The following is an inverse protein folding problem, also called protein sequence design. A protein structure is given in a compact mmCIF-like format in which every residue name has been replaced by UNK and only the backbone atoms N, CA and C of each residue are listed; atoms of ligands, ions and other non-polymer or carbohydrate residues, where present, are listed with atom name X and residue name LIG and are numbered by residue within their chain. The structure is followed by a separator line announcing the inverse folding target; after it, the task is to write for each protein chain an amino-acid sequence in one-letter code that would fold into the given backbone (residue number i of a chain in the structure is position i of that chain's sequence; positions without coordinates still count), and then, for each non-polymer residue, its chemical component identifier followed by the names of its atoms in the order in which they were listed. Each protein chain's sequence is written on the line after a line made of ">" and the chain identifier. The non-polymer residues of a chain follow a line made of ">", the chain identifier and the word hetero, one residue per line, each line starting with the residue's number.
data_IF_258893241409
#
_entry.id   IF_258893241409
#
_cell.length_a   1.000
_cell.length_b   1.000
_cell.length_c   1.000
_cell.angle_alpha   90.00
_cell.angle_beta   90.00
_cell.angle_gamma   90.00
#
_symmetry.space_group_name_H-M   'P 1'
#
loop_
_entity.id
_entity.type
_entity.pdbx_description
1 polymer ?
#
# COMPACT_ATOMS: atom_id res chain seq x y z
N UNK A 1 -17.50 -0.05 -11.55
CA UNK A 1 -18.15 -0.63 -9.93
C UNK A 1 -17.16 -0.49 -9.36
N UNK A 2 -17.40 0.41 -8.10
CA UNK A 2 -16.59 0.48 -6.81
C UNK A 2 -16.32 -0.77 -5.93
N UNK A 3 -15.51 -1.40 -5.90
CA UNK A 3 -15.00 -2.19 -4.86
C UNK A 3 -15.38 -2.08 -3.63
N UNK A 4 -16.21 -2.55 -2.96
CA UNK A 4 -16.60 -2.58 -1.68
C UNK A 4 -16.10 -3.44 -0.75
N UNK A 5 -14.97 -3.30 -0.24
CA UNK A 5 -14.27 -4.07 0.92
C UNK A 5 -14.80 -4.16 2.28
N UNK A 6 -15.67 -5.06 3.26
CA UNK A 6 -16.15 -4.30 3.75
C UNK A 6 -15.81 -6.10 5.19
N UNK A 7 -15.18 -6.16 5.77
CA UNK A 7 -15.05 -6.98 7.23
C UNK A 7 -15.67 -5.87 8.28
N UNK A 8 -16.65 -6.03 9.52
CA UNK A 8 -16.97 -5.26 9.83
C UNK A 8 -16.39 -5.02 11.06
N UNK A 9 -14.98 -5.31 11.50
CA UNK A 9 -14.31 -4.64 12.08
C UNK A 9 -13.61 -3.70 12.03
N UNK A 10 -13.65 -2.87 10.53
CA UNK A 10 -12.74 -1.84 10.18
C UNK A 10 -13.21 -0.39 11.08
N UNK A 11 -14.29 -0.39 11.62
CA UNK A 11 -15.05 1.22 12.39
C UNK A 11 -14.13 0.59 13.64
N UNK A 12 -13.87 -0.19 14.14
CA UNK A 12 -13.40 -0.58 15.36
C UNK A 12 -11.75 -0.24 15.13
N UNK A 13 -11.48 -0.61 14.04
CA UNK A 13 -10.12 -0.32 13.90
C UNK A 13 -9.96 1.09 13.66
N UNK A 14 -10.41 1.50 12.85
CA UNK A 14 -10.27 3.10 12.47
C UNK A 14 -10.70 3.93 13.83
N UNK A 15 -11.42 3.78 14.82
CA UNK A 15 -11.61 4.13 16.10
C UNK A 15 -10.26 4.20 17.11
N UNK A 16 -9.28 2.78 17.17
CA UNK A 16 -8.44 2.54 17.95
C UNK A 16 -7.09 3.25 16.95
N UNK A 17 -7.37 2.78 15.87
CA UNK A 17 -6.25 3.86 14.61
C UNK A 17 -5.87 5.49 15.25
N UNK A 18 -7.09 6.32 15.50
CA UNK A 18 -7.77 7.03 15.73
C UNK A 18 -7.25 7.97 17.39
N UNK A 19 -7.50 6.69 17.93
CA UNK A 19 -7.16 6.76 19.70
C UNK A 19 -5.27 6.79 19.90
N UNK A 20 -4.92 5.59 19.36
CA UNK A 20 -3.42 5.68 18.68
C UNK A 20 -2.75 6.55 18.77
N UNK A 21 -3.42 7.23 17.24
CA UNK A 21 -2.67 8.88 16.87
C UNK A 21 -2.63 9.47 17.80
N UNK A 22 -3.53 9.65 18.90
CA UNK A 22 -3.20 10.89 19.76
C UNK A 22 -2.15 10.67 20.87
N UNK A 23 -1.29 9.45 21.17
CA UNK A 23 -0.13 9.08 21.90
C UNK A 23 0.91 9.03 20.92
N UNK A 24 0.92 8.98 19.67
CA UNK A 24 2.30 8.78 18.63
C UNK A 24 2.88 10.48 18.28
N UNK A 25 4.04 10.24 17.87
CA UNK A 25 5.00 11.65 17.55
C UNK A 25 5.29 11.22 16.18
N UNK A 26 5.59 9.93 15.78
CA UNK A 26 5.37 10.59 14.32
C UNK A 26 5.17 8.73 13.73
N UNK A 27 4.51 9.11 12.07
CA UNK A 27 3.60 7.69 11.23
C UNK A 27 4.60 7.02 10.67
N UNK A 28 4.58 6.22 10.52
CA UNK A 28 5.28 5.37 9.28
C UNK A 28 4.18 4.84 8.98
N UNK A 29 3.87 4.98 7.59
CA UNK A 29 3.51 4.68 6.26
C UNK A 29 4.07 3.93 5.63
N UNK A 30 4.36 3.00 5.61
CA UNK A 30 4.54 1.72 4.80
C UNK A 30 3.47 1.53 3.43
N UNK A 31 3.99 1.46 2.44
CA UNK A 31 3.65 1.57 0.98
C UNK A 31 4.34 0.49 -0.17
N UNK A 32 3.96 -0.20 -1.09
CA UNK A 32 4.37 -1.08 -2.03
C UNK A 32 5.38 0.08 -2.79
N UNK A 33 6.88 -0.19 -3.53
CA UNK A 33 7.32 1.06 -4.06
C UNK A 33 6.88 0.58 -5.45
N UNK A 34 5.78 -0.39 -6.01
CA UNK A 34 5.55 -0.66 -7.47
C UNK A 34 4.26 0.30 -7.52
N UNK A 35 3.39 0.57 -6.34
CA UNK A 35 2.43 1.35 -6.54
C UNK A 35 2.10 1.97 -5.55
N UNK A 36 3.08 3.06 -5.17
CA UNK A 36 3.02 3.70 -3.86
C UNK A 36 1.44 4.93 -3.51
N UNK A 37 0.93 5.12 -4.72
CA UNK A 37 -0.19 5.99 -4.49
C UNK A 37 -1.38 5.42 -4.35
N UNK A 38 -1.73 4.17 -5.25
CA UNK A 38 -2.89 2.58 -5.08
C UNK A 38 -2.24 2.35 -3.37
N UNK A 39 -1.13 2.36 -3.03
CA UNK A 39 -1.14 1.75 -1.65
C UNK A 39 -1.10 2.59 -0.27
N UNK A 40 -1.27 4.20 -0.58
CA UNK A 40 -1.52 4.83 -0.03
C UNK A 40 -3.01 5.19 0.83
N UNK A 41 -2.99 4.91 1.76
CA UNK A 41 -4.23 5.18 3.21
C UNK A 41 -5.03 6.23 3.43
N UNK A 42 -6.24 6.98 2.58
CA UNK A 42 -6.23 8.00 2.75
C UNK A 42 -6.68 8.06 4.44
N UNK A 43 -6.90 7.32 5.58
CA UNK A 43 -7.51 7.39 6.46
C UNK A 43 -6.08 7.63 7.54
N UNK A 44 -5.02 7.46 6.55
CA UNK A 44 -3.80 7.63 7.57
C UNK A 44 -3.28 8.93 7.30
N UNK A 45 -3.63 9.38 6.02
CA UNK A 45 -3.60 11.03 5.96
C UNK A 45 -4.36 11.78 6.74
N UNK A 46 -5.66 11.21 6.59
CA UNK A 46 -6.95 12.19 7.40
C UNK A 46 -6.20 12.34 9.02
N UNK A 47 -6.14 11.18 9.83
CA UNK A 47 -5.98 11.25 10.70
C UNK A 47 -4.62 11.60 11.25
N UNK A 48 -3.01 11.67 10.84
CA UNK A 48 -2.06 12.46 10.91
C UNK A 48 -2.47 13.69 10.83
N UNK A 49 -2.92 14.63 10.02
CA UNK A 49 -3.42 15.73 9.76
C UNK A 49 -4.34 16.09 10.64
N UNK A 50 -5.12 16.00 11.56
CA UNK A 50 -6.03 16.60 12.40
C UNK A 50 -5.02 16.09 13.75
N UNK A 51 -4.15 15.06 13.89
CA UNK A 51 -3.57 15.32 15.22
C UNK A 51 -1.79 16.06 14.43
N UNK A 52 -1.49 16.41 13.61
CA UNK A 52 0.15 17.67 12.94
C UNK A 52 0.94 16.55 13.43
N UNK A 53 0.75 15.01 13.46
CA UNK A 53 1.57 14.13 12.75
C UNK A 53 2.78 13.77 11.69
N UNK A 54 3.68 14.44 12.25
CA UNK A 54 4.76 13.89 10.56
C UNK A 54 4.82 12.48 10.48
N UNK A 55 5.26 12.87 9.10
CA UNK A 55 4.85 11.10 8.22
C UNK A 55 6.40 10.56 7.62
N UNK A 56 6.64 9.66 7.99
CA UNK A 56 7.75 8.76 7.28
C UNK A 56 6.86 7.86 5.98
N UNK A 57 7.18 8.26 4.74
CA UNK A 57 6.51 7.16 3.77
C UNK A 57 7.54 6.32 3.84
N UNK A 58 7.82 5.02 3.36
CA UNK A 58 8.18 3.79 3.18
C UNK A 58 7.70 3.23 2.26
N UNK A 59 8.72 3.50 1.02
CA UNK A 59 8.47 2.52 0.11
C UNK A 59 9.16 1.14 0.15
N UNK A 60 8.26 0.40 0.76
CA UNK A 60 9.16 -1.17 0.76
C UNK A 60 9.05 -1.76 -0.51
N UNK A 61 9.76 -2.55 -0.94
CA UNK A 61 9.73 -3.89 -1.98
C UNK A 61 10.37 -2.90 -3.10
N UNK A 62 11.50 -1.98 -2.25
CA UNK A 62 12.04 -0.99 -3.73
C UNK A 62 13.11 -2.26 -4.57
N UNK A 63 13.28 -3.26 -3.95
CA UNK A 63 14.10 -4.33 -4.71
C UNK A 63 13.05 -4.78 -6.17
N UNK A 64 11.60 -4.68 -6.19
CA UNK A 64 10.63 -5.04 -7.33
C UNK A 64 10.48 -4.01 -8.16
N UNK A 65 10.73 -2.46 -7.62
CA UNK A 65 10.13 -1.48 -8.45
C UNK A 65 11.24 -1.11 -9.42
N UNK A 66 10.97 -0.43 -10.74
CA UNK A 66 11.27 0.40 -11.45
C UNK A 66 12.39 1.54 -10.20
N UNK A 67 13.82 1.89 -10.31
CA UNK A 67 14.25 2.61 -9.37
C UNK A 67 14.09 4.31 -10.12
N UNK A 68 13.99 4.40 -11.42
CA UNK A 68 13.52 5.69 -11.90
C UNK A 68 12.16 6.25 -11.13
N UNK A 69 11.08 5.46 -11.46
CA UNK A 69 9.96 5.55 -10.80
C UNK A 69 9.80 6.14 -9.29
N UNK A 70 10.84 4.63 -9.02
CA UNK A 70 10.72 5.10 -7.02
C UNK A 70 11.84 6.49 -7.01
N UNK A 71 12.50 7.00 -7.49
CA UNK A 71 12.93 8.22 -6.80
C UNK A 71 11.80 9.31 -7.54
N UNK A 72 11.41 9.35 -7.84
CA UNK A 72 10.31 10.37 -9.10
C UNK A 72 8.57 9.84 -7.94
N UNK A 73 8.81 8.93 -7.33
CA UNK A 73 8.03 8.77 -5.74
C UNK A 73 8.66 9.67 -4.77
N UNK A 74 9.85 9.31 -4.51
CA UNK A 74 10.09 10.01 -3.23
C UNK A 74 10.33 11.80 -3.24
N UNK A 75 10.83 12.10 -4.22
CA UNK A 75 10.69 13.39 -4.84
C UNK A 75 9.19 14.41 -4.25
N UNK A 76 8.46 13.60 -5.17
CA UNK A 76 6.56 14.20 -5.31
C UNK A 76 6.52 13.77 -3.49
N UNK A 77 6.81 13.07 -2.70
CA UNK A 77 6.19 12.52 -1.69
C UNK A 77 7.23 13.61 -0.38
N UNK A 78 8.35 14.22 -1.21
CA UNK A 78 9.12 15.41 0.12
C UNK A 78 8.14 16.52 -0.35
N UNK A 79 7.72 16.85 -1.24
CA UNK A 79 7.29 18.33 -1.80
C UNK A 79 5.72 18.82 -0.59
N UNK A 80 5.30 17.58 0.52
CA UNK A 80 4.48 17.79 1.03
C UNK A 80 4.69 17.90 2.10
N UNK A 81 3.80 19.07 2.85
CA UNK A 81 4.07 19.66 4.33
C UNK A 81 3.83 18.35 5.44
N UNK A 82 5.33 18.20 6.83
CA UNK A 82 5.50 17.15 7.52
C UNK A 82 5.66 15.75 7.00
N UNK A 83 5.75 15.69 5.99
CA UNK A 83 6.15 14.24 5.13
C UNK A 83 7.63 13.86 4.81
N UNK A 84 8.54 12.99 5.29
CA UNK A 84 9.57 12.62 4.16
C UNK A 84 9.17 11.06 3.95
N UNK A 85 9.74 10.77 2.65
CA UNK A 85 9.87 9.64 1.87
C UNK A 85 11.31 8.82 1.76
N UNK A 86 11.33 7.78 2.02
CA UNK A 86 12.73 6.97 1.42
C UNK A 86 12.02 5.59 0.97
N UNK A 87 12.58 5.09 -0.03
CA UNK A 87 12.85 3.64 -0.67
C UNK A 87 13.65 2.30 -0.41
N UNK A 88 13.21 1.42 -0.07
CA UNK A 88 13.85 -0.34 0.98
C UNK A 88 13.28 -0.79 0.58
N UNK A 89 14.18 -2.03 0.70
CA UNK A 89 13.95 -3.47 0.87
C UNK A 89 13.69 -4.01 2.23
N UNK A 90 12.44 -4.73 3.11
CA UNK A 90 12.52 -5.16 4.31
C UNK A 90 13.77 -6.80 4.10
N UNK A 91 13.83 -7.06 2.83
CA UNK A 91 14.78 -7.66 2.19
C UNK A 91 16.74 -7.80 3.21
N UNK A 92 16.99 -6.36 3.10
CA UNK A 92 18.32 -5.71 3.25
C UNK A 92 18.21 -5.12 4.30
N UNK A 93 18.57 -5.57 5.94
CA UNK A 93 17.96 -5.51 7.27
C UNK A 93 19.22 -4.05 7.23
N UNK A 94 20.04 -4.50 6.85
CA UNK A 94 20.71 -2.30 6.55
C UNK A 94 19.75 -1.12 6.75
N UNK A 95 19.25 -1.28 5.62
CA UNK A 95 17.99 0.04 5.41
C UNK A 95 16.96 -0.11 6.42
N UNK A 96 16.29 -1.00 7.03
CA UNK A 96 15.46 -0.68 7.87
C UNK A 96 16.26 -0.18 9.25
N UNK A 97 17.45 -0.49 9.60
CA UNK A 97 18.08 0.09 10.79
C UNK A 97 17.96 1.30 10.96
N UNK A 98 17.89 1.88 9.77
CA UNK A 98 17.90 3.25 9.74
C UNK A 98 16.55 4.11 10.05
N UNK A 99 15.44 3.43 9.82
CA UNK A 99 14.58 3.86 10.18
C UNK A 99 13.75 4.76 11.54
N UNK A 100 14.47 4.52 13.06
CA UNK A 100 14.47 5.33 14.46
C UNK A 100 14.99 6.59 14.26
N UNK A 101 16.42 6.39 13.31
CA UNK A 101 17.21 8.11 13.34
C UNK A 101 16.07 9.00 12.28
N UNK A 102 15.61 8.51 11.26
CA UNK A 102 15.13 9.12 10.55
C UNK A 102 13.80 9.30 10.99
N UNK A 103 12.80 8.60 11.69
CA UNK A 103 11.86 8.91 12.49
C UNK A 103 12.35 10.17 13.89
N UNK A 104 13.35 9.95 13.77
CA UNK A 104 14.18 10.65 15.42
C UNK A 104 14.06 12.25 14.83
N UNK A 105 14.34 12.38 13.81
CA UNK A 105 14.76 13.90 12.40
C UNK A 105 13.41 14.34 12.42
N UNK A 106 12.26 13.69 12.86
CA UNK A 106 11.01 14.53 12.50
C UNK A 106 10.43 14.82 13.58
N UNK A 107 10.74 14.17 15.11
CA UNK A 107 10.08 14.65 15.90
C UNK A 107 11.38 14.64 16.97
N UNK A 108 12.28 15.72 16.39
CA UNK A 108 13.63 16.02 17.34
C UNK A 108 13.59 16.36 18.54
N UNK A 109 12.09 16.75 19.24
CA UNK A 109 11.99 17.38 20.65
C UNK A 109 11.57 15.74 21.80
N UNK A 110 11.57 14.47 21.12
CA UNK A 110 11.50 13.30 21.32
C UNK A 110 12.81 12.90 22.06
N UNK A 111 13.79 13.29 22.07
CA UNK A 111 15.12 12.79 22.26
C UNK A 111 16.38 12.41 23.11
N UNK A 112 15.46 11.76 24.06
CA UNK A 112 15.96 11.60 25.48
C UNK A 112 15.38 10.33 26.39
N UNK A 113 15.92 9.92 27.02
CA UNK A 113 15.47 8.71 27.85
C UNK A 113 13.82 9.16 28.91
N UNK A 114 13.43 10.25 29.20
CA UNK A 114 12.46 10.89 29.89
C UNK A 114 11.07 10.74 28.58
N UNK A 115 11.33 11.23 27.09
CA UNK A 115 10.65 11.22 26.54
C UNK A 115 10.92 10.39 25.45
N UNK A 116 10.68 8.95 25.69
CA UNK A 116 10.92 8.19 24.28
C UNK A 116 10.31 8.52 23.10
N UNK A 117 10.89 8.15 21.82
CA UNK A 117 9.69 8.85 20.46
C UNK A 117 9.48 7.51 19.89
N UNK A 118 7.91 7.99 20.21
CA UNK A 118 6.91 6.79 20.00
C UNK A 118 6.05 6.60 18.29
N UNK A 119 6.70 5.38 18.13
CA UNK A 119 6.35 5.36 16.18
C UNK A 119 5.13 4.50 16.65
N UNK A 120 4.28 4.74 14.95
CA UNK A 120 2.69 4.20 14.54
C UNK A 120 3.67 3.51 13.41
N UNK A 121 3.27 2.12 12.77
CA UNK A 121 3.38 1.75 11.63
C UNK A 121 1.99 1.47 11.20
N UNK A 122 1.58 2.04 9.87
CA UNK A 122 0.34 2.09 9.21
C UNK A 122 0.53 1.03 7.59
N UNK A 123 -0.24 0.87 7.54
CA UNK A 123 -0.13 0.69 5.61
C UNK A 123 -1.18 -0.93 5.40
N UNK A 124 -1.24 -0.76 4.17
CA UNK A 124 -2.31 -1.60 3.56
C UNK A 124 -1.43 -3.28 3.87
N UNK A 125 -2.71 -4.28 3.58
CA UNK A 125 -2.35 -5.68 4.11
C UNK A 125 -1.07 -5.99 2.77
N UNK A 126 -0.44 -7.25 2.95
CA UNK A 126 0.94 -7.70 2.26
C UNK A 126 1.57 -6.65 2.25
N UNK A 127 1.91 -5.18 2.40
CA UNK A 127 2.62 -4.80 2.19
C UNK A 127 4.72 -4.30 2.88
N UNK A 128 4.48 -5.88 3.84
CA UNK A 128 5.73 -5.95 4.72
C UNK A 128 5.82 -5.54 5.84
N UNK A 129 4.69 -4.90 6.49
CA UNK A 129 4.64 -4.35 7.92
C UNK A 129 5.39 -5.36 8.91
N UNK A 130 4.54 -6.02 9.08
CA UNK A 130 5.17 -7.55 10.19
C UNK A 130 7.02 -8.08 9.63
N UNK A 131 6.79 -7.87 8.58
CA UNK A 131 8.55 -8.34 7.78
C UNK A 131 9.82 -7.25 7.96
N UNK A 132 9.04 -5.71 8.33
CA UNK A 132 9.83 -4.44 8.65
C UNK A 132 9.71 -4.78 10.71
N UNK A 133 8.78 -4.95 10.92
CA UNK A 133 8.87 -5.18 12.45
C UNK A 133 10.05 -6.42 12.73
N UNK A 134 9.58 -7.34 12.64
CA UNK A 134 10.63 -8.73 12.64
C UNK A 134 12.00 -7.90 12.82
N UNK A 135 12.17 -7.16 11.30
CA UNK A 135 13.29 -6.71 11.19
C UNK A 135 14.11 -5.30 12.37
N UNK A 136 13.09 -4.81 12.75
CA UNK A 136 13.70 -3.28 13.43
C UNK A 136 13.60 -4.39 14.78
N UNK A 137 13.34 -5.59 15.37
CA UNK A 137 13.42 -6.07 16.48
C UNK A 137 13.98 -6.89 16.83
N UNK A 138 14.95 -7.21 15.54
CA UNK A 138 15.68 -8.38 15.17
C UNK A 138 15.38 -9.62 15.96
N UNK A 139 14.54 -10.19 15.60
CA UNK A 139 13.63 -11.54 16.18
C UNK A 139 11.60 -11.79 15.81
N UNK A 140 11.99 -12.95 15.62
CA UNK A 140 10.59 -12.98 14.76
C UNK A 140 9.80 -12.90 16.03
N UNK A 141 8.65 -12.05 16.22
CA UNK A 141 7.35 -11.37 17.05
C UNK A 141 6.37 -11.61 16.20
N UNK A 142 6.36 -11.29 15.19
CA UNK A 142 5.56 -11.11 14.22
C UNK A 142 4.99 -12.11 12.83
N UNK A 143 3.88 -12.93 13.36
CA UNK A 143 3.78 -13.79 11.92
C UNK A 143 3.68 -12.92 10.63
N UNK A 144 4.46 -13.61 9.41
CA UNK A 144 4.65 -13.30 8.04
C UNK A 144 3.54 -14.44 7.44
N UNK A 145 2.96 -13.82 6.60
CA UNK A 145 2.09 -14.91 5.59
C UNK A 145 1.47 -13.93 4.31
N UNK A 146 1.43 -14.81 3.34
CA UNK A 146 0.93 -14.55 2.16
C UNK A 146 -0.74 -13.76 2.20
N UNK A 147 -1.59 -14.42 2.97
CA UNK A 147 -2.72 -14.17 3.23
C UNK A 147 -2.98 -12.34 4.32
N UNK A 148 -3.70 -11.94 3.56
CA UNK A 148 -4.92 -10.35 4.20
C UNK A 148 -4.61 -10.55 5.83
N UNK A 149 -4.35 -10.00 6.76
CA UNK A 149 -4.66 -9.41 7.75
C UNK A 149 -4.37 -10.99 9.19
N UNK A 150 -3.10 -10.65 8.66
CA UNK A 150 -2.19 -12.12 9.56
C UNK A 150 -2.11 -10.94 10.87
N UNK A 151 -1.95 -9.60 10.93
CA UNK A 151 -2.05 -9.36 12.23
C UNK A 151 -3.18 -8.90 12.76
N UNK A 152 -4.00 -9.46 14.07
CA UNK A 152 -5.06 -9.04 14.12
C UNK A 152 -5.73 -8.29 16.06
N UNK A 153 -4.20 -7.62 16.22
CA UNK A 153 -3.99 -6.93 17.16
C UNK A 153 -3.40 -5.98 17.12
N UNK A 154 -3.29 -4.50 17.92
CA UNK A 154 -2.62 -3.61 18.22
C UNK A 154 -1.28 -4.38 19.33
N UNK A 155 -0.09 -3.67 18.54
CA UNK A 155 1.15 -4.25 20.13
C UNK A 155 2.09 -3.09 20.08
N UNK A 156 2.68 -2.06 20.70
CA UNK A 156 3.50 -1.53 21.21
C UNK A 156 4.73 -2.90 21.71
N UNK A 157 5.57 -2.23 20.99
CA UNK A 157 6.35 -2.99 21.30
C UNK A 157 7.74 -1.74 21.39
N UNK A 158 9.18 -2.16 22.62
CA UNK A 158 10.11 -1.29 22.54
C UNK A 158 11.29 -1.46 21.80
N UNK A 159 11.70 -1.10 20.68
CA UNK A 159 13.05 -1.18 20.39
C UNK A 159 14.45 -1.00 20.73
N UNK A 160 14.45 0.23 21.87
CA UNK A 160 15.86 0.15 22.45
C UNK A 160 14.99 0.70 23.60
N UNK A 161 15.77 1.79 24.32
CA UNK A 161 15.28 2.65 25.85
C UNK A 161 15.04 4.20 25.21
N UNK A 162 15.16 4.39 24.12
CA UNK A 162 14.44 5.96 23.50
C UNK A 162 13.38 5.67 22.54
N UNK A 163 13.35 4.23 22.12
CA UNK A 163 12.43 3.71 21.16
C UNK A 163 11.18 3.49 21.03
N UNK A 164 9.83 3.27 20.91
CA UNK A 164 9.09 2.63 21.00
C UNK A 164 8.44 2.47 19.50
N UNK A 165 7.14 1.08 18.94
CA UNK A 165 7.10 1.34 17.72
C UNK A 165 5.72 0.73 17.89
N UNK A 166 4.45 0.88 17.90
CA UNK A 166 3.07 0.22 17.88
C UNK A 166 3.27 -0.06 16.10
N UNK A 167 2.75 -1.43 16.21
CA UNK A 167 1.54 -1.97 15.36
C UNK A 167 0.34 -1.93 15.01
N UNK A 168 0.08 -1.75 13.49
CA UNK A 168 -1.71 -2.10 13.58
C UNK A 168 -2.08 -3.39 12.27
N UNK A 169 -3.04 -3.78 12.53
CA UNK A 169 -3.68 -4.18 11.61
C UNK A 169 -3.72 -3.44 10.40
N UNK A 170 -3.17 -4.56 8.81
CA UNK A 170 -3.21 -3.96 7.77
C UNK A 170 -4.66 -3.22 7.81
N UNK A 171 -4.81 -2.02 7.52
CA UNK A 171 -5.90 -1.09 7.05
C UNK A 171 -6.04 -1.38 6.04
N UNK A 172 -7.38 -1.60 5.02
CA UNK A 172 -7.65 -1.24 3.74
C UNK A 172 -8.67 0.02 4.32
N UNK A 173 -8.99 1.10 3.16
CA UNK A 173 -10.66 1.83 3.15
C UNK A 173 -11.25 0.67 2.69
N UNK A 174 -12.57 1.21 3.36
CA UNK A 174 -13.94 1.14 2.66
C UNK A 174 -14.68 0.70 1.53
N UNK A 175 -13.87 1.81 0.91
CA UNK A 175 -14.59 2.27 -0.52
C UNK A 175 -13.31 2.28 -1.73
N UNK A 176 -12.37 1.67 -2.34
CA UNK A 176 -11.54 1.51 -3.21
C UNK A 176 -12.27 2.87 -4.45
N UNK A 177 -11.65 4.09 -4.12
CA UNK A 177 -12.81 5.10 -5.58
C UNK A 177 -12.58 5.06 -6.84
N UNK A 178 -10.94 4.26 -7.30
CA UNK A 178 -11.14 3.91 -8.24
C UNK A 178 -10.81 2.65 -8.89
N UNK A 179 -11.21 1.96 -10.06
CA UNK A 179 -11.26 1.19 -10.38
C UNK A 179 -9.80 0.21 -10.83
N UNK A 180 -9.00 1.31 -11.24
CA UNK A 180 -7.46 0.79 -11.72
C UNK A 180 -6.80 1.04 -10.12
N UNK A 181 -7.25 1.66 -9.35
CA UNK A 181 -6.29 1.47 -7.98
C UNK A 181 -6.88 -0.39 -7.54
N UNK A 182 -7.83 -0.94 -7.36
CA UNK A 182 -8.33 -1.97 -7.00
C UNK A 182 -7.71 -2.95 -7.71
N UNK A 183 -7.69 -2.99 -9.25
CA UNK A 183 -6.46 -3.76 -9.85
C UNK A 183 -5.15 -3.70 -9.79
N UNK A 184 -4.51 -2.67 -9.41
CA UNK A 184 -3.21 -2.63 -8.97
C UNK A 184 -3.26 -3.29 -7.47
N UNK A 185 -3.69 -3.43 -6.46
CA UNK A 185 -3.44 -3.61 -5.93
C UNK A 185 -3.67 -5.15 -5.56
N UNK A 186 -5.32 -5.81 -6.51
CA UNK A 186 -5.03 -7.23 -6.77
C UNK A 186 -4.07 -7.68 -6.90
N UNK A 187 -3.51 -6.94 -8.49
CA UNK A 187 -2.07 -7.59 -9.44
C UNK A 187 -0.76 -7.90 -7.86
N UNK A 188 -1.10 -6.50 -6.72
CA UNK A 188 0.38 -6.70 -6.10
C UNK A 188 -0.48 -8.04 -4.21
N UNK A 189 -1.16 -8.52 -4.73
CA UNK A 189 -2.05 -9.43 -3.33
C UNK A 189 -2.16 -8.40 -2.53
N UNK A 190 -2.28 -7.23 -2.30
CA UNK A 190 -2.71 -6.49 -1.18
C UNK A 190 -4.51 -6.75 -0.52
N UNK A 191 -5.27 -7.08 -1.57
CA UNK A 191 -6.66 -7.43 -1.45
C UNK A 191 -6.44 -8.72 -1.84
N UNK A 192 -8.00 -9.68 -1.07
CA UNK A 192 -7.70 -11.01 -1.25
C UNK A 192 -8.14 -11.10 -2.75
N UNK A 193 -7.53 -12.58 -3.22
CA UNK A 193 -7.72 -13.55 -4.39
C UNK A 193 -9.38 -13.65 -4.51
N UNK A 194 -10.60 -13.23 -3.59
CA UNK A 194 -11.79 -13.35 -3.97
C UNK A 194 -12.73 -12.27 -3.97
N UNK A 195 -11.61 -10.61 -4.59
CA UNK A 195 -12.15 -9.38 -4.79
C UNK A 195 -12.38 -9.37 -6.09
N UNK A 196 -11.38 -9.91 -7.24
CA UNK A 196 -11.45 -9.35 -8.34
C UNK A 196 -10.99 -10.87 -8.79
N UNK A 197 -11.46 -11.40 -10.57
CA UNK A 197 -11.25 -12.25 -11.01
C UNK A 197 -9.88 -12.05 -11.56
N UNK A 198 -9.20 -13.02 -11.58
CA UNK A 198 -7.64 -13.36 -11.53
C UNK A 198 -7.67 -12.75 -13.21
N UNK A 199 -8.59 -13.24 -14.25
CA UNK A 199 -7.93 -12.64 -15.84
C UNK A 199 -8.14 -11.22 -15.89
N UNK A 200 -9.37 -10.54 -15.24
CA UNK A 200 -9.00 -8.94 -15.16
C UNK A 200 -8.04 -8.34 -14.91
N UNK A 201 -7.54 -8.70 -13.54
CA UNK A 201 -6.29 -8.34 -12.99
C UNK A 201 -5.07 -8.56 -13.81
N UNK A 202 -4.98 -9.82 -14.84
CA UNK A 202 -3.99 -10.03 -15.37
C UNK A 202 -4.09 -8.87 -16.92
N UNK A 203 -5.31 -9.22 -17.38
CA UNK A 203 -5.26 -8.43 -18.47
C UNK A 203 -5.21 -6.28 -18.51
N UNK A 204 -5.21 -6.27 -17.28
CA UNK A 204 -4.96 -5.21 -16.83
C UNK A 204 -3.35 -5.07 -16.53
N UNK A 205 -2.58 -5.63 -16.12
CA UNK A 205 -1.30 -5.75 -15.68
C UNK A 205 -0.66 -5.89 -17.30
N UNK A 206 -1.10 -6.99 -18.22
CA UNK A 206 -0.73 -6.86 -19.31
C UNK A 206 -0.48 -5.94 -20.14
N UNK A 207 -1.52 -5.11 -19.95
CA UNK A 207 -2.02 -4.13 -21.02
C UNK A 207 -1.13 -2.67 -20.22
N UNK A 208 -0.41 -2.94 -19.25
CA UNK A 208 0.45 -1.90 -18.60
C UNK A 208 1.84 -2.25 -19.10
N UNK A 209 2.32 -3.41 -19.21
CA UNK A 209 3.26 -3.94 -19.19
C UNK A 209 3.70 -3.74 -20.54
N UNK A 210 2.54 -3.88 -21.46
CA UNK A 210 2.46 -3.63 -23.07
C UNK A 210 3.37 -2.57 -23.23
N UNK A 211 2.37 -1.28 -22.33
CA UNK A 211 2.35 0.68 -23.04
C UNK A 211 4.18 0.50 -22.38
N UNK A 212 4.66 0.02 -21.14
CA UNK A 212 5.81 0.76 -20.07
C UNK A 212 6.82 -0.18 -20.06
N UNK A 213 6.73 -1.64 -19.87
CA UNK A 213 7.94 -2.69 -20.02
C UNK A 213 7.76 -3.71 -21.40
N UNK A 214 7.42 -3.43 -22.44
CA UNK A 214 7.23 -4.41 -23.51
C UNK A 214 8.96 -5.30 -23.71
N UNK A 215 9.87 -4.60 -23.28
CA UNK A 215 10.90 -5.39 -23.31
C UNK A 215 11.50 -6.68 -22.25
N UNK A 216 10.60 -5.70 -21.28
CA UNK A 216 10.73 -7.57 -19.85
C UNK A 216 9.59 -8.80 -20.13
N UNK A 217 8.37 -8.30 -20.85
CA UNK A 217 7.31 -9.42 -21.52
C UNK A 217 7.78 -10.03 -22.33
N UNK A 218 8.78 -9.28 -23.51
CA UNK A 218 9.39 -9.70 -24.61
C UNK A 218 10.69 -11.03 -23.82
N UNK A 219 11.52 -10.54 -22.63
CA UNK A 219 12.91 -11.20 -22.65
C UNK A 219 11.49 -12.25 -21.95
N UNK A 220 11.01 -12.24 -20.35
CA UNK A 220 10.77 -13.38 -19.84
C UNK A 220 9.42 -14.47 -20.57
N UNK A 221 8.81 -14.06 -21.75
CA UNK A 221 8.32 -15.48 -22.43
C UNK A 221 8.50 -15.48 -23.55
N UNK A 222 9.78 -14.88 -24.24
CA UNK A 222 10.53 -15.12 -25.64
C UNK A 222 9.64 -14.31 -26.54
N UNK A 223 8.77 -13.65 -26.59
CA UNK A 223 8.17 -12.50 -27.75
C UNK A 223 9.15 -11.83 -28.26
N UNK A 224 9.08 -11.72 -29.29
CA UNK A 224 9.59 -10.63 -30.44
C UNK A 224 9.18 -9.20 -30.37
N UNK A 225 9.43 -7.98 -30.29
CA UNK A 225 8.91 -7.00 -30.32
C UNK A 225 8.23 -6.46 -31.57
N UNK A 226 7.65 -7.06 -32.27
CA UNK A 226 7.24 -7.25 -33.29
C UNK A 226 5.75 -8.19 -33.28
N UNK A 227 6.31 -9.10 -32.52
CA UNK A 227 4.47 -10.15 -31.86
C UNK A 227 4.50 -8.83 -30.95
N UNK A 228 4.93 -8.38 -29.96
CA UNK A 228 4.50 -7.30 -29.04
C UNK A 228 3.65 -6.22 -29.54
N UNK A 229 4.32 -5.76 -30.57
CA UNK A 229 3.86 -4.66 -30.95
C UNK A 229 2.43 -4.67 -32.01
N UNK A 230 1.87 -5.92 -32.47
CA UNK A 230 0.75 -6.12 -32.78
C UNK A 230 -0.18 -6.74 -32.24
N UNK A 231 0.17 -7.32 -30.70
CA UNK A 231 -1.39 -7.81 -30.15
C UNK A 231 -2.18 -6.26 -29.12
N UNK A 232 -2.84 -6.96 -28.07
CA UNK A 232 -3.73 -6.42 -27.02
C UNK A 232 -3.47 -7.46 -26.11
N UNK A 233 -3.57 -6.77 -24.96
CA UNK A 233 -3.50 -7.66 -23.20
C UNK A 233 -3.98 -9.32 -22.96
N UNK A 234 -4.96 -8.96 -23.50
CA UNK A 234 -5.86 -10.37 -23.90
C UNK A 234 -5.00 -11.36 -24.68
N UNK A 235 -4.20 -11.12 -25.97
CA UNK A 235 -3.62 -11.88 -26.88
C UNK A 235 -2.32 -12.01 -26.07
N UNK A 236 -1.65 -11.34 -25.19
CA UNK A 236 -0.78 -11.24 -24.86
C UNK A 236 -0.75 -12.80 -23.51
N UNK A 237 -1.91 -12.59 -23.00
CA UNK A 237 -1.66 -13.72 -22.11
C UNK A 237 -2.21 -14.90 -22.65
N UNK A 238 -3.16 -15.05 -23.72
CA UNK A 238 -3.24 -16.39 -24.98
C UNK A 238 -1.67 -16.99 -25.60
N UNK A 239 -0.84 -16.31 -25.63
CA UNK A 239 0.60 -16.63 -25.54
C UNK A 239 1.65 -16.94 -24.86
N UNK A 240 1.32 -16.39 -23.26
CA UNK A 240 1.79 -16.79 -22.37
C UNK A 240 1.50 -18.21 -22.22
N UNK A 241 0.18 -18.78 -22.42
CA UNK A 241 -0.55 -19.64 -22.06
C UNK A 241 -0.06 -20.99 -23.44
N UNK A 242 0.35 -20.55 -24.72
CA UNK A 242 1.07 -21.70 -25.70
C UNK A 242 2.38 -21.41 -25.58
N UNK A 243 2.77 -20.82 -24.80
CA UNK A 243 4.35 -20.71 -24.77
C UNK A 243 4.65 -21.66 -23.34
N UNK A 244 3.88 -21.57 -22.43
CA UNK A 244 4.16 -22.48 -21.52
C UNK A 244 3.44 -23.73 -21.25
N UNK A 245 2.93 -24.03 -22.44
CA UNK A 245 2.14 -25.32 -22.74
C UNK A 245 1.05 -25.52 -21.90
N UNK A 246 0.26 -24.29 -21.38
CA UNK A 246 -1.03 -24.06 -20.37
C UNK A 246 -2.12 -24.19 -21.46
N UNK A 247 -2.49 -25.63 -21.97
CA UNK A 247 -3.70 -26.35 -22.99
C UNK A 247 -4.74 -26.82 -21.98
N UNK A 248 -6.19 -26.31 -21.91
CA UNK A 248 -6.94 -27.28 -22.14
C UNK A 248 -6.83 -28.27 -23.04
N UNK A 249 -7.68 -29.76 -22.57
CA UNK A 249 -8.47 -30.48 -23.45
C UNK A 249 -8.88 -29.92 -24.31
N UNK A 250 -8.42 -30.58 -25.76
CA UNK A 250 -9.09 -29.92 -27.25
C UNK A 250 -8.14 -28.66 -27.78
N UNK A 251 -6.73 -28.51 -27.24
CA UNK A 251 -5.58 -27.48 -27.34
C UNK A 251 -5.90 -26.27 -27.39
N UNK A 252 -7.05 -25.93 -26.59
CA UNK A 252 -7.58 -24.35 -26.18
C UNK A 252 -6.34 -23.51 -25.28
N UNK A 253 -5.63 -22.41 -25.36
CA UNK A 253 -5.67 -21.86 -24.40
C UNK A 253 -5.60 -21.74 -22.74
N UNK A 254 -5.11 -22.05 -22.16
CA UNK A 254 -5.90 -22.19 -20.51
C UNK A 254 -5.70 -20.44 -20.00
N UNK A 255 -6.39 -19.51 -20.24
CA UNK A 255 -6.01 -18.43 -19.93
C UNK A 255 -5.85 -17.90 -18.58
N UNK A 256 -7.28 -18.54 -17.90
CA UNK A 256 -6.99 -18.58 -16.22
C UNK A 256 -5.93 -19.03 -15.39
N UNK A 257 -4.91 -20.56 -15.84
CA UNK A 257 -3.55 -20.47 -15.66
C UNK A 257 -2.73 -19.35 -16.04
N UNK A 258 -2.84 -19.28 -17.50
CA UNK A 258 -1.74 -18.23 -17.74
C UNK A 258 -2.21 -16.71 -16.74
N UNK A 259 -2.78 -16.24 -16.82
CA UNK A 259 -3.37 -15.46 -16.10
C UNK A 259 -2.57 -15.22 -14.46
N UNK A 260 -2.68 -16.43 -13.77
CA UNK A 260 -2.13 -16.83 -12.31
C UNK A 260 -0.77 -16.54 -12.62
N UNK A 261 -0.04 -17.59 -13.63
CA UNK A 261 1.64 -17.25 -14.01
C UNK A 261 2.03 -15.64 -14.54
N UNK A 262 1.36 -14.99 -15.02
CA UNK A 262 1.56 -13.43 -15.73
C UNK A 262 1.66 -12.79 -14.01
N UNK A 263 0.63 -12.91 -13.00
CA UNK A 263 0.37 -12.08 -11.80
C UNK A 263 1.78 -12.78 -10.68
N UNK A 264 1.69 -13.85 -11.12
CA UNK A 264 2.96 -14.43 -10.18
C UNK A 264 3.90 -14.13 -10.18
N UNK A 265 4.64 -14.13 -11.95
CA UNK A 265 5.88 -13.53 -12.08
C UNK A 265 5.97 -12.33 -11.55
N UNK A 266 4.89 -11.49 -11.72
CA UNK A 266 5.07 -10.32 -11.47
C UNK A 266 5.10 -9.99 -9.44
N UNK A 267 4.57 -10.91 -8.73
CA UNK A 267 5.01 -10.94 -7.34
C UNK A 267 6.01 -11.37 -7.06
N UNK A 268 6.99 -12.02 -7.55
CA UNK A 268 8.07 -12.60 -7.45
C UNK A 268 9.03 -12.05 -7.67
N UNK A 269 8.99 -10.58 -8.88
CA UNK A 269 9.45 -10.08 -9.22
C UNK A 269 10.56 -10.85 -10.26
N UNK A 270 10.29 -11.83 -11.15
CA UNK A 270 10.60 -12.56 -12.11
C UNK A 270 10.93 -12.12 -13.39
N UNK A 271 9.68 -11.27 -13.39
CA UNK A 271 9.22 -10.29 -14.66
C UNK A 271 10.71 -9.01 -14.57
N UNK A 272 11.10 -8.65 -13.70
CA UNK A 272 12.12 -7.58 -13.34
C UNK A 272 11.32 -6.85 -12.38
N UNK A 273 12.11 -5.10 -12.60
CA UNK A 273 11.66 -4.06 -12.07
C UNK A 273 10.65 -3.94 -12.51
N UNK A 274 9.47 -3.41 -11.93
CA UNK A 274 8.22 -2.93 -12.01
C UNK A 274 7.35 -2.17 -11.12
N UNK A 275 7.01 -1.13 -11.98
CA UNK A 275 6.36 0.23 -11.04
C UNK A 275 4.93 0.59 -12.23
N UNK A 276 3.91 0.43 -11.34
CA UNK A 276 2.19 -0.38 -12.11
C UNK A 276 1.78 1.61 -12.08
N UNK A 277 2.22 2.50 -11.22
CA UNK A 277 2.27 3.82 -11.02
C UNK A 277 3.59 4.46 -11.43
N UNK A 278 3.29 6.25 -12.30
CA UNK A 278 4.09 7.72 -11.99
C UNK A 278 3.66 8.50 -11.38
N UNK A 279 3.81 9.38 -10.57
CA UNK A 279 3.23 10.67 -10.50
C UNK A 279 2.44 11.11 -11.72
N UNK A 280 3.21 11.12 -12.79
CA UNK A 280 2.51 11.94 -13.77
C UNK A 280 1.07 10.90 -14.45
N UNK A 281 1.45 9.32 -14.20
CA UNK A 281 -0.09 8.92 -14.49
C UNK A 281 -1.12 8.58 -14.09
N UNK A 282 -0.31 8.83 -12.37
CA UNK A 282 -1.34 9.38 -11.40
C UNK A 282 -2.13 10.41 -12.12
N UNK A 283 -1.62 11.93 -11.99
CA UNK A 283 -2.43 12.66 -12.34
C UNK A 283 -3.16 12.64 -13.81
N UNK A 284 -2.79 12.50 -14.57
CA UNK A 284 -3.75 12.35 -15.33
C UNK A 284 -5.01 10.81 -15.47
N UNK A 285 -4.67 10.04 -14.63
CA UNK A 285 -5.87 8.85 -13.94
C UNK A 285 -6.81 9.41 -13.80
N UNK A 286 -6.24 11.06 -12.59
CA UNK A 286 -7.64 11.32 -12.22
C UNK A 286 -8.21 12.47 -12.64
N UNK A 287 -7.60 12.86 -13.58
CA UNK A 287 -7.99 13.89 -14.79
C UNK A 287 -9.09 13.20 -15.59
N UNK A 288 -8.97 12.00 -16.15
CA UNK A 288 -10.03 11.11 -16.92
C UNK A 288 -10.84 10.84 -15.93
N UNK A 289 -10.60 10.27 -14.56
CA UNK A 289 -11.57 9.84 -14.12
C UNK A 289 -13.13 11.17 -13.84
N UNK A 290 -12.33 12.12 -13.69
CA UNK A 290 -12.60 13.74 -12.78
C UNK A 290 -14.12 13.82 -14.10
N UNK A 291 -13.44 13.42 -15.49
CA UNK A 291 -13.74 13.63 -16.64
C UNK A 291 -15.03 13.08 -17.15
N UNK A 292 -15.13 11.36 -16.77
CA UNK A 292 -16.30 11.04 -16.91
C UNK A 292 -18.20 11.70 -16.59
N UNK A 293 -18.75 11.43 -17.49
CA UNK A 293 -20.23 11.79 -16.54
C UNK A 293 -20.68 11.14 -15.49
N UNK A 294 -21.11 11.47 -14.26
CA UNK A 294 -21.26 10.78 -13.33
C UNK A 294 -19.65 10.58 -12.01
N UNK A 295 -18.83 11.09 -12.31
CA UNK A 295 -17.66 10.80 -11.98
C UNK A 295 -17.13 12.02 -11.03
N UNK A 296 -18.39 12.37 -10.18
CA UNK A 296 -17.70 13.25 -8.91
C UNK A 296 -17.24 12.82 -7.73
N UNK A 297 -15.98 13.19 -8.42
CA UNK A 297 -14.80 12.89 -7.04
C UNK A 297 -15.75 13.20 -5.84
N UNK A 298 -15.89 12.11 -4.80
CA UNK A 298 -16.25 12.42 -3.75
C UNK A 298 -14.80 13.42 -2.52
N UNK A 299 -14.95 14.74 -2.63
CA UNK A 299 -14.08 15.13 -2.05
C UNK A 299 -14.36 14.61 -1.05
N UNK A 300 -12.89 14.52 -0.03
CA UNK A 300 -13.27 13.91 1.50
C UNK A 300 -13.96 14.66 1.66
N UNK A 301 -15.08 14.94 2.44
CA UNK A 301 -16.38 15.82 3.30
C UNK A 301 -15.58 16.24 4.08
N UNK A 302 -14.81 17.80 3.89
CA UNK A 302 -14.30 18.48 5.09
C UNK A 302 -16.01 19.91 5.22
N UNK A 303 -16.87 19.30 5.65
CA UNK A 303 -18.24 19.74 6.06
C UNK A 303 -19.31 18.88 6.84
N UNK A 304 -19.34 19.19 8.10
CA UNK A 304 -20.28 18.42 9.00
C UNK A 304 -20.11 18.60 10.87
N UNK A 305 -19.85 19.94 10.49
CA UNK A 305 -19.47 20.18 11.78
C UNK A 305 -20.67 19.31 12.66
N UNK A 306 -20.75 18.42 13.42
CA UNK A 306 -21.38 17.87 14.68
C UNK A 306 -21.04 18.17 15.63
N UNK A 307 -21.05 19.13 16.35
CA UNK A 307 -20.48 19.59 18.11
C UNK A 307 -20.69 18.39 18.60
N UNK A 308 -19.86 17.93 19.18
CA UNK A 308 -19.97 16.72 20.56
C UNK A 308 -20.50 17.67 21.40
N UNK A 309 -21.92 17.10 22.44
CA UNK A 309 -22.65 17.53 23.36
C UNK A 309 -21.93 17.48 24.64
N UNK A 310 -21.84 18.62 24.80
CA UNK A 310 -20.80 19.49 25.82
C UNK A 310 -20.86 18.81 26.76
N UNK A 311 -20.46 18.34 28.49
CA UNK A 311 -20.16 16.94 29.36
C UNK A 311 -21.07 18.02 30.24
N UNK A 312 -22.12 17.54 30.49
CA UNK A 312 -23.00 18.61 31.64
C UNK A 312 -21.94 18.05 33.02
N UNK A 313 -21.58 18.89 33.58
CA UNK A 313 -20.72 19.22 34.86
C UNK A 313 -22.29 19.30 36.06
N UNK A 314 -22.70 17.91 36.67
CA UNK A 314 -23.50 17.85 37.89
C UNK A 314 -22.40 18.10 39.18
N UNK A 315 -22.60 19.91 39.46
CA UNK A 315 -22.73 20.39 40.79
C UNK A 315 -23.47 19.45 41.34
N UNK A 316 -22.65 18.82 42.43
CA UNK A 316 -23.54 17.90 43.75
C UNK A 316 -23.72 18.86 44.82
N UNK A 317 -24.89 19.64 44.55
CA UNK A 317 -25.29 20.59 46.28
C UNK A 317 -25.18 19.43 46.81
N UNK A 318 -24.74 20.11 48.39
CA UNK A 318 -24.42 19.69 49.46
C UNK A 318 -25.69 19.80 50.25
N UNK A 319 -26.47 19.28 51.11
CA UNK A 319 -27.43 19.59 52.19
C UNK A 319 -28.10 18.61 53.28
N UNK A 320 -27.63 18.09 53.81
CA UNK A 320 -28.00 17.84 55.23
C UNK A 320 -28.10 16.37 55.77
#
# INVERSE_FOLDING_TARGET
>A
MAIQWFPGHMNSARLKAAETMAAIDVVIELLDARLPEASTNPLVRELRLQRQRPCLKVLNKADLADPQVTRAWIEHYNRQPGVRALALSCRKPGDVARLPTLCQALAPHRNDNVKPLRMLIMGIPNVGKSTLMNVLLKRRIAKVGDEPAVTRSQQTLQLDVRHSITDTPGLLWPKIAYASDGLMLAASNAIGRNAMIDEEVATFLAGLLLRRYPALLASRYGLSAEQLAAVDAVSVIDRIARRRGLCRRGGEADFEKAAKVLLQDYRDGVLGRISLETPATRDAMLADEAAKPGGAVGTPAGEGGRELPAATTTEAADGR
#
